data_IF_434456214678
#
_entry.id   IF_434456214678
#
_cell.length_a   1.000
_cell.length_b   1.000
_cell.length_c   1.000
_cell.angle_alpha   90.00
_cell.angle_beta   90.00
_cell.angle_gamma   90.00
#
_symmetry.space_group_name_H-M   'P 1'
#
loop_
_entity.id
_entity.type
_entity.pdbx_description
1 polymer ?
#
# COMPACT_ATOMS: atom_id res chain seq x y z
N UNK A 1 60.39 23.78 -9.71
CA UNK A 1 59.57 24.44 -9.00
C UNK A 1 58.12 25.36 -9.65
N UNK A 2 58.88 26.25 -10.57
CA UNK A 2 57.91 27.35 -11.03
C UNK A 2 56.93 26.55 -12.03
N UNK A 3 57.49 25.84 -12.66
CA UNK A 3 56.89 25.44 -14.15
C UNK A 3 55.68 24.48 -13.49
N UNK A 4 55.15 23.78 -12.35
CA UNK A 4 54.09 23.10 -12.00
C UNK A 4 52.81 23.90 -11.66
N UNK A 5 52.91 25.40 -11.21
CA UNK A 5 51.53 26.12 -10.42
C UNK A 5 51.06 26.24 -11.60
N UNK A 6 51.06 26.36 -13.28
CA UNK A 6 50.49 26.71 -14.11
C UNK A 6 49.48 26.17 -14.80
N UNK A 7 49.98 24.63 -14.39
CA UNK A 7 49.30 23.40 -14.71
C UNK A 7 48.11 23.04 -13.18
N UNK A 8 48.32 23.39 -12.08
CA UNK A 8 47.71 23.09 -10.99
C UNK A 8 46.56 23.72 -11.45
N UNK A 9 47.02 25.23 -11.39
CA UNK A 9 46.05 26.47 -11.79
C UNK A 9 44.94 25.89 -12.78
N UNK A 10 45.11 25.53 -14.16
CA UNK A 10 44.69 25.21 -15.54
C UNK A 10 43.50 23.93 -14.97
N UNK A 11 44.00 22.60 -13.80
CA UNK A 11 43.08 21.79 -13.49
C UNK A 11 42.24 22.28 -12.37
N UNK A 12 42.60 23.32 -11.69
CA UNK A 12 41.40 24.21 -10.65
C UNK A 12 40.75 24.89 -11.33
N UNK A 13 40.94 25.50 -12.75
CA UNK A 13 40.14 25.93 -13.87
C UNK A 13 39.28 24.95 -14.25
N UNK A 14 39.54 24.03 -14.89
CA UNK A 14 38.71 22.62 -15.20
C UNK A 14 37.83 22.29 -14.36
N UNK A 15 38.29 22.08 -13.19
CA UNK A 15 36.73 21.59 -12.62
C UNK A 15 35.91 22.86 -11.87
N UNK A 16 36.57 24.26 -12.15
CA UNK A 16 35.12 25.12 -11.62
C UNK A 16 34.72 25.17 -12.92
N UNK A 17 34.98 25.07 -14.20
CA UNK A 17 33.90 25.31 -15.22
C UNK A 17 32.78 23.83 -15.35
N UNK A 18 33.72 22.65 -14.81
CA UNK A 18 32.84 21.07 -14.51
C UNK A 18 31.83 21.80 -13.40
N UNK A 19 32.35 22.38 -12.22
CA UNK A 19 31.47 22.58 -11.02
C UNK A 19 30.05 23.04 -11.50
N UNK A 20 30.12 24.58 -12.25
CA UNK A 20 29.82 25.48 -12.95
C UNK A 20 28.51 24.97 -13.77
N UNK A 21 28.67 23.93 -14.68
CA UNK A 21 28.28 22.47 -15.44
C UNK A 21 27.34 21.99 -14.97
N UNK A 22 27.73 21.62 -13.25
CA UNK A 22 26.85 20.43 -12.58
C UNK A 22 27.58 18.89 -12.84
N UNK A 23 28.58 19.12 -13.54
CA UNK A 23 29.58 17.77 -13.80
C UNK A 23 30.34 17.31 -12.86
N UNK A 24 30.08 17.14 -11.55
CA UNK A 24 30.47 16.89 -10.22
C UNK A 24 31.68 15.87 -10.14
N UNK A 25 31.34 14.44 -10.76
CA UNK A 25 32.42 13.72 -10.88
C UNK A 25 33.61 14.11 -11.83
N UNK A 26 33.72 14.78 -12.88
CA UNK A 26 34.76 15.45 -13.59
C UNK A 26 35.56 16.98 -12.55
N UNK A 27 34.52 17.60 -12.03
CA UNK A 27 35.09 18.42 -11.25
C UNK A 27 35.84 18.07 -10.34
N UNK A 28 35.50 16.85 -9.32
CA UNK A 28 36.66 16.00 -8.31
C UNK A 28 37.47 15.90 -8.69
N UNK A 29 37.51 15.01 -10.54
CA UNK A 29 38.77 14.54 -10.66
C UNK A 29 39.66 15.43 -11.33
N UNK A 30 39.36 16.82 -11.71
CA UNK A 30 40.24 17.71 -11.85
C UNK A 30 40.47 18.56 -10.41
N UNK A 31 40.00 18.50 -9.48
CA UNK A 31 40.43 18.46 -8.62
C UNK A 31 41.27 17.88 -7.58
N UNK A 32 41.10 16.45 -7.68
CA UNK A 32 41.80 15.86 -7.13
C UNK A 32 43.25 15.76 -7.49
N UNK A 33 43.62 16.33 -9.20
CA UNK A 33 44.76 16.11 -9.58
C UNK A 33 45.33 17.01 -9.07
N UNK A 34 44.37 18.81 -9.56
CA UNK A 34 45.26 19.43 -8.98
C UNK A 34 45.70 19.62 -7.47
N UNK A 35 44.93 19.13 -5.92
CA UNK A 35 45.50 18.82 -5.34
C UNK A 35 46.60 17.86 -5.27
N UNK A 36 46.66 16.91 -5.48
CA UNK A 36 47.38 15.37 -5.34
C UNK A 36 49.08 16.45 -6.34
N UNK A 37 49.11 17.39 -7.40
CA UNK A 37 50.11 17.92 -7.83
C UNK A 37 50.61 18.93 -6.92
N UNK A 38 49.95 19.51 -5.99
CA UNK A 38 50.19 20.70 -5.13
C UNK A 38 51.14 20.11 -3.97
N UNK A 39 50.78 18.50 -3.34
CA UNK A 39 51.42 17.64 -2.87
C UNK A 39 52.98 17.90 -3.42
N UNK A 40 53.34 16.97 -4.62
CA UNK A 40 53.98 15.92 -5.32
C UNK A 40 55.19 17.49 -5.14
N UNK A 41 54.83 18.77 -5.64
CA UNK A 41 55.56 19.55 -6.02
C UNK A 41 56.12 20.57 -4.73
N UNK A 42 55.12 20.22 -3.34
CA UNK A 42 55.74 20.52 -2.57
C UNK A 42 55.19 22.12 -2.35
N UNK A 43 54.49 22.90 -3.08
CA UNK A 43 53.41 23.90 -3.42
C UNK A 43 52.63 23.86 -2.42
N UNK A 44 52.47 23.03 -0.67
CA UNK A 44 51.65 23.11 -0.61
C UNK A 44 51.20 25.06 0.88
N UNK A 45 52.63 25.42 0.49
CA UNK A 45 52.57 26.81 1.44
C UNK A 45 52.50 28.09 0.60
N UNK A 46 52.02 27.87 -0.37
CA UNK A 46 51.76 28.71 -1.70
C UNK A 46 50.33 28.63 -0.92
N UNK A 47 49.93 30.00 -0.31
CA UNK A 47 49.02 30.33 0.08
C UNK A 47 47.87 30.62 -1.04
N UNK A 48 48.08 31.40 -2.07
CA UNK A 48 47.45 31.42 -2.94
C UNK A 48 46.88 30.34 -4.02
N UNK A 49 47.76 28.83 -4.14
CA UNK A 49 46.89 27.53 -4.14
C UNK A 49 46.28 27.12 -3.64
N UNK A 50 46.51 27.10 -2.00
CA UNK A 50 45.89 26.65 -0.79
C UNK A 50 44.11 27.57 -1.01
N UNK A 51 44.27 29.20 -0.93
CA UNK A 51 43.29 30.17 -1.12
C UNK A 51 42.36 29.19 -1.95
N UNK A 52 42.63 28.96 -3.21
CA UNK A 52 42.21 28.31 -4.68
C UNK A 52 41.30 27.21 -4.51
N UNK A 53 42.71 26.20 -3.78
CA UNK A 53 42.12 24.81 -3.34
C UNK A 53 41.06 24.90 -2.81
N UNK A 54 41.10 25.48 -1.49
CA UNK A 54 39.97 25.37 -0.18
C UNK A 54 38.41 26.15 -1.41
N UNK A 55 38.59 27.35 -1.64
CA UNK A 55 37.22 28.17 -2.09
C UNK A 55 36.81 27.30 -3.39
N UNK A 56 37.90 26.28 -4.27
CA UNK A 56 37.25 25.38 -5.14
C UNK A 56 36.12 23.75 -4.30
N UNK A 57 36.90 23.21 -3.41
CA UNK A 57 36.50 22.46 -2.64
C UNK A 57 35.10 22.63 -1.83
N UNK A 58 34.86 24.30 -1.29
CA UNK A 58 33.64 24.56 -0.95
C UNK A 58 32.58 24.76 -1.63
N UNK A 59 33.26 25.06 -3.29
CA UNK A 59 32.36 25.67 -4.17
C UNK A 59 31.69 24.28 -5.04
N UNK A 60 32.18 23.00 -5.09
CA UNK A 60 31.82 21.74 -5.00
C UNK A 60 30.99 21.23 -4.36
N UNK A 61 31.39 21.21 -3.25
CA UNK A 61 30.34 20.94 -1.75
C UNK A 61 29.21 21.67 -1.50
N UNK A 62 29.02 22.87 -2.27
CA UNK A 62 28.16 23.61 -1.90
C UNK A 62 26.55 23.23 -2.98
N UNK A 63 27.58 22.82 -4.09
CA UNK A 63 26.94 22.51 -5.81
C UNK A 63 26.13 20.80 -4.98
N UNK A 64 27.04 20.16 -4.69
CA UNK A 64 26.11 18.69 -3.94
C UNK A 64 25.33 18.86 -3.57
N UNK A 65 25.65 19.79 -2.27
CA UNK A 65 24.05 20.13 -1.06
C UNK A 65 22.95 20.71 -2.11
N UNK A 66 23.50 22.28 -3.25
CA UNK A 66 22.62 21.96 -3.58
C UNK A 66 21.67 21.60 -4.44
N UNK A 67 22.24 20.27 -5.45
CA UNK A 67 21.89 19.64 -6.05
C UNK A 67 20.92 18.89 -5.18
N UNK A 68 21.06 17.76 -3.84
CA UNK A 68 20.28 17.13 -2.91
C UNK A 68 19.05 17.78 -2.45
N UNK A 69 19.61 19.39 -2.17
CA UNK A 69 18.46 20.13 -1.75
C UNK A 69 17.44 20.10 -2.58
N UNK A 70 17.77 20.53 -3.72
CA UNK A 70 16.72 20.30 -5.20
C UNK A 70 16.00 18.73 -5.45
N UNK A 71 16.87 18.25 -5.05
CA UNK A 71 16.45 16.75 -5.30
C UNK A 71 15.34 16.34 -4.11
N UNK A 72 15.58 16.57 -2.95
CA UNK A 72 14.92 16.35 -1.61
C UNK A 72 13.31 17.37 -2.27
N UNK A 73 13.71 18.52 -2.24
CA UNK A 73 12.49 19.34 -2.50
C UNK A 73 11.47 19.03 -3.89
N UNK A 74 12.04 18.27 -4.82
CA UNK A 74 11.26 17.80 -6.09
C UNK A 74 10.66 16.62 -5.63
N UNK A 75 10.90 15.37 -4.95
CA UNK A 75 10.67 14.15 -4.15
C UNK A 75 9.13 14.38 -3.31
N UNK A 76 9.48 15.70 -2.82
CA UNK A 76 8.32 15.86 -1.47
C UNK A 76 7.42 16.59 -2.04
N UNK A 77 7.66 17.49 -3.03
CA UNK A 77 6.84 18.32 -3.89
C UNK A 77 5.78 17.35 -4.66
N UNK A 78 6.31 16.42 -5.12
CA UNK A 78 5.41 15.03 -5.66
C UNK A 78 4.96 14.27 -4.47
N UNK A 79 4.92 13.92 -3.50
CA UNK A 79 4.76 13.64 -2.43
C UNK A 79 3.29 14.57 -2.01
N UNK A 80 3.33 15.89 -1.98
CA UNK A 80 2.27 16.89 -1.64
C UNK A 80 1.15 16.80 -3.03
N UNK A 81 2.19 16.61 -3.90
CA UNK A 81 0.73 16.43 -5.38
C UNK A 81 0.08 15.03 -5.45
N UNK A 82 0.78 13.42 -4.87
CA UNK A 82 -0.01 12.69 -4.80
C UNK A 82 -1.15 12.61 -3.74
N UNK A 83 -0.87 13.03 -2.40
CA UNK A 83 -1.57 13.94 -1.21
C UNK A 83 -2.73 14.48 -2.03
N UNK A 84 -2.83 15.58 -2.63
CA UNK A 84 -3.99 16.30 -3.38
C UNK A 84 -4.81 15.10 -4.24
N UNK A 85 -4.82 14.13 -4.69
CA UNK A 85 -5.14 13.41 -5.23
C UNK A 85 -5.74 11.80 -4.43
N UNK A 86 -5.38 11.99 -3.55
CA UNK A 86 -5.46 10.57 -2.47
C UNK A 86 -4.67 9.20 -2.88
N UNK A 87 -3.42 9.66 -3.55
CA UNK A 87 -2.46 8.56 -3.39
C UNK A 87 -1.50 8.67 -2.84
N UNK A 88 -2.06 7.93 -1.78
CA UNK A 88 -1.51 7.75 -0.46
C UNK A 88 -0.05 6.66 -0.61
N UNK A 89 -0.04 5.74 -1.70
CA UNK A 89 0.91 4.87 -1.93
C UNK A 89 2.28 5.20 -2.83
N UNK A 90 1.67 5.83 -3.78
CA UNK A 90 2.60 7.03 -4.18
C UNK A 90 3.47 8.54 -3.32
N UNK A 91 2.19 8.98 -2.41
CA UNK A 91 2.71 9.66 -1.19
C UNK A 91 3.62 9.17 -0.54
N UNK A 92 3.53 7.71 0.04
CA UNK A 92 4.59 6.89 0.82
C UNK A 92 5.87 7.25 -0.06
N UNK A 93 6.18 6.54 -1.21
CA UNK A 93 7.28 5.98 -1.65
C UNK A 93 8.08 7.41 -2.20
N UNK A 94 7.37 8.68 -2.22
CA UNK A 94 8.00 10.32 -2.99
C UNK A 94 8.66 10.06 -1.36
N UNK A 95 7.66 9.87 -0.33
CA UNK A 95 8.08 10.52 1.27
C UNK A 95 9.40 10.06 1.50
N UNK A 96 9.37 8.27 1.33
CA UNK A 96 10.73 7.79 1.28
C UNK A 96 12.00 8.09 0.46
N UNK A 97 11.54 8.61 -0.79
CA UNK A 97 12.88 8.69 -1.64
C UNK A 97 13.38 10.42 -0.76
N UNK A 98 12.34 11.33 -0.52
CA UNK A 98 12.86 12.49 0.38
C UNK A 98 13.68 11.61 1.04
N UNK A 99 13.28 11.24 2.46
CA UNK A 99 14.38 10.63 2.80
C UNK A 99 15.51 10.22 3.31
N UNK A 100 15.28 9.46 2.13
CA UNK A 100 16.95 8.75 1.61
C UNK A 100 17.71 9.63 1.05
N UNK A 101 17.31 10.58 0.17
CA UNK A 101 18.07 11.85 0.07
C UNK A 101 18.57 13.04 0.91
N UNK A 102 18.16 13.01 2.25
CA UNK A 102 18.61 13.56 3.81
C UNK A 102 19.85 12.65 4.01
N UNK A 103 19.40 11.28 4.09
CA UNK A 103 20.29 10.44 4.78
C UNK A 103 20.81 10.47 4.44
N UNK A 104 21.45 10.09 2.79
CA UNK A 104 22.53 9.78 1.90
C UNK A 104 23.38 10.95 2.04
N UNK A 105 22.95 12.58 2.23
CA UNK A 105 23.69 13.73 2.20
C UNK A 105 23.51 14.23 3.55
N UNK A 106 24.09 13.78 4.55
CA UNK A 106 23.76 14.37 5.76
C UNK A 106 24.55 15.47 6.11
N UNK A 107 25.72 16.05 5.90
CA UNK A 107 26.93 17.20 5.87
C UNK A 107 25.80 18.16 4.92
N UNK A 108 24.77 17.86 4.19
CA UNK A 108 24.02 19.01 3.69
C UNK A 108 23.24 19.78 4.43
N UNK A 109 22.70 19.23 5.40
CA UNK A 109 21.92 19.58 6.70
C UNK A 109 20.70 19.68 6.30
N UNK A 110 20.23 18.88 5.22
CA UNK A 110 18.89 18.75 4.49
C UNK A 110 17.57 18.18 5.60
N UNK A 111 16.27 19.20 5.55
CA UNK A 111 15.55 19.40 6.68
C UNK A 111 14.51 17.96 6.60
N UNK A 112 15.36 16.53 7.27
CA UNK A 112 14.49 15.55 6.86
C UNK A 112 13.55 15.18 7.86
N UNK A 113 13.17 15.69 9.28
CA UNK A 113 11.70 16.01 9.84
C UNK A 113 10.22 16.18 8.89
N UNK A 114 10.44 17.26 7.64
CA UNK A 114 9.87 17.88 7.14
C UNK A 114 8.75 16.14 5.83
N UNK A 115 9.96 15.55 5.47
CA UNK A 115 9.40 14.61 4.87
C UNK A 115 8.67 13.18 5.93
N UNK A 116 9.34 13.30 7.31
CA UNK A 116 9.25 12.31 8.22
C UNK A 116 8.01 12.58 8.87
N UNK A 117 7.76 13.66 9.20
CA UNK A 117 6.56 14.11 9.64
C UNK A 117 5.71 13.71 9.14
N UNK A 118 5.32 14.10 7.57
CA UNK A 118 4.64 14.19 7.03
C UNK A 118 4.14 12.67 6.05
N UNK A 119 5.07 11.94 6.60
CA UNK A 119 5.34 10.31 6.28
C UNK A 119 3.96 9.95 7.60
N UNK A 120 4.25 10.54 8.90
CA UNK A 120 3.88 10.04 10.06
C UNK A 120 2.49 10.34 10.25
N UNK A 121 2.26 11.49 9.53
CA UNK A 121 0.60 12.23 9.67
C UNK A 121 -0.09 11.25 8.58
N UNK A 122 0.47 10.74 7.10
CA UNK A 122 -0.51 9.86 6.39
C UNK A 122 -0.23 8.53 6.25
N UNK A 123 0.46 7.86 7.82
CA UNK A 123 0.98 6.49 7.66
C UNK A 123 -0.43 6.19 7.66
N UNK A 124 -1.81 6.06 8.48
CA UNK A 124 -2.68 5.52 8.57
C UNK A 124 -2.96 5.33 6.88
N UNK A 125 -3.75 6.20 6.04
CA UNK A 125 -3.72 6.83 4.87
C UNK A 125 -2.65 5.15 4.03
N UNK A 126 -1.55 5.53 3.94
CA UNK A 126 -0.47 4.57 3.36
C UNK A 126 -0.58 3.38 3.78
N UNK A 127 -0.75 3.41 4.59
CA UNK A 127 -1.01 1.40 5.14
C UNK A 127 -2.13 1.12 4.71
N UNK A 128 -3.01 1.59 4.85
CA UNK A 128 -4.43 1.24 4.28
C UNK A 128 -4.50 1.08 2.92
N UNK A 129 -4.22 1.90 1.68
CA UNK A 129 -4.41 1.59 0.85
C UNK A 129 -3.06 0.58 0.38
N UNK A 130 -2.03 0.39 0.97
CA UNK A 130 -0.88 -1.12 0.73
C UNK A 130 -2.10 -2.22 1.21
N UNK A 131 -2.02 -1.98 2.16
CA UNK A 131 -3.51 -3.30 2.85
C UNK A 131 -4.59 -3.82 1.13
N UNK A 132 -5.26 -2.58 0.94
CA UNK A 132 -6.07 -3.03 -0.16
C UNK A 132 -5.27 -3.31 -1.53
N UNK A 133 -4.07 -2.77 -1.57
CA UNK A 133 -3.44 -3.44 -2.66
C UNK A 133 -2.58 -4.50 -2.75
N UNK A 134 -2.35 -4.96 -1.59
CA UNK A 134 -1.71 -6.49 -1.18
C UNK A 134 -3.18 -7.71 -1.38
N UNK A 135 -4.60 -6.95 -1.15
CA UNK A 135 -5.36 -7.92 -1.21
C UNK A 135 -5.90 -8.30 -2.44
N UNK A 136 -5.66 -7.15 -3.35
CA UNK A 136 -6.22 -7.37 -4.88
C UNK A 136 -4.91 -8.26 -5.58
N UNK A 137 -3.95 -8.46 -5.38
CA UNK A 137 -2.91 -8.83 -5.66
C UNK A 137 -2.88 -10.23 -5.49
N UNK A 138 -2.92 -10.09 -4.12
CA UNK A 138 -3.54 -11.78 -3.07
C UNK A 138 -4.57 -12.36 -4.12
N UNK A 139 -6.04 -11.81 -4.77
CA UNK A 139 -6.49 -12.08 -5.85
C UNK A 139 -6.03 -12.62 -6.91
N UNK A 140 -5.28 -11.60 -7.50
CA UNK A 140 -5.14 -11.79 -8.97
C UNK A 140 -4.21 -13.38 -8.92
N UNK A 141 -3.01 -13.38 -8.11
CA UNK A 141 -2.14 -14.23 -7.75
C UNK A 141 -2.89 -15.55 -7.59
N UNK A 142 -4.62 -15.66 -7.37
CA UNK A 142 -5.66 -16.98 -6.82
C UNK A 142 -4.99 -17.33 -5.51
N UNK A 143 -4.44 -16.46 -4.53
CA UNK A 143 -4.29 -16.81 -3.05
C UNK A 143 -5.70 -16.19 -1.94
N UNK A 144 -6.50 -16.76 -2.22
CA UNK A 144 -7.85 -16.40 -1.47
C UNK A 144 -7.55 -16.50 -0.70
N UNK A 145 -7.57 -16.83 0.15
CA UNK A 145 -7.07 -17.03 1.52
C UNK A 145 -6.08 -15.64 2.09
N UNK A 146 -5.25 -15.60 1.39
CA UNK A 146 -4.60 -14.15 1.87
C UNK A 146 -5.53 -12.33 1.32
N UNK A 147 -6.22 -13.00 0.39
CA UNK A 147 -7.01 -11.94 -0.37
C UNK A 147 -7.87 -11.29 1.04
N UNK A 148 -8.79 -12.62 1.15
CA UNK A 148 -10.00 -12.40 2.16
C UNK A 148 -9.65 -11.64 3.50
N UNK A 149 -8.50 -12.20 4.27
CA UNK A 149 -7.34 -12.01 5.71
C UNK A 149 -7.44 -10.57 5.22
N UNK A 150 -6.56 -10.29 4.13
CA UNK A 150 -5.48 -8.96 4.06
C UNK A 150 -6.53 -7.56 4.11
N UNK A 151 -7.81 -8.19 3.05
CA UNK A 151 -9.02 -7.24 3.14
C UNK A 151 -9.73 -6.87 4.59
N UNK A 152 -10.21 -7.96 5.09
CA UNK A 152 -10.34 -7.59 6.60
C UNK A 152 -9.75 -7.27 7.47
N UNK A 153 -8.63 -7.02 6.98
CA UNK A 153 -7.11 -6.52 8.05
C UNK A 153 -7.61 -5.20 7.74
N UNK A 154 -7.46 -4.80 6.26
CA UNK A 154 -7.85 -3.73 5.74
C UNK A 154 -9.27 -2.83 6.58
N UNK A 155 -10.36 -3.05 6.42
CA UNK A 155 -11.13 -3.10 6.87
C UNK A 155 -11.49 -2.93 8.23
N UNK A 156 -10.77 -3.56 9.19
CA UNK A 156 -10.64 -2.79 10.57
C UNK A 156 -9.82 -1.99 10.86
N UNK A 157 -8.56 -1.64 9.93
CA UNK A 157 -7.81 -0.79 10.23
C UNK A 157 -8.21 0.47 9.68
N UNK A 158 -9.32 0.82 8.34
CA UNK A 158 -9.97 1.99 8.22
C UNK A 158 -10.91 2.61 9.34
N UNK A 159 -11.64 1.92 10.32
CA UNK A 159 -12.14 1.45 10.90
C UNK A 159 -11.12 2.12 12.41
N UNK A 160 -9.92 1.80 13.13
CA UNK A 160 -9.58 1.64 14.06
C UNK A 160 -8.65 3.15 14.00
N UNK A 161 -8.41 3.14 12.85
CA UNK A 161 -7.40 3.94 12.26
C UNK A 161 -8.04 5.95 11.74
N UNK A 162 -9.42 5.62 11.53
CA UNK A 162 -10.41 6.66 11.62
C UNK A 162 -10.11 7.26 9.61
N UNK A 163 -9.41 6.25 9.11
CA UNK A 163 -8.81 6.30 7.92
C UNK A 163 -9.87 7.11 7.11
N UNK A 164 -10.93 7.36 7.31
CA UNK A 164 -11.92 8.40 6.26
C UNK A 164 -11.86 9.72 6.38
N UNK A 165 -11.40 10.47 7.92
CA UNK A 165 -11.15 11.63 8.18
C UNK A 165 -9.84 12.35 7.10
N UNK A 166 -9.25 10.80 6.39
CA UNK A 166 -8.08 11.46 5.91
C UNK A 166 -8.56 12.12 4.53
N UNK A 167 -9.49 11.33 4.38
CA UNK A 167 -10.70 11.83 2.78
C UNK A 167 -10.51 10.08 1.72
N UNK A 168 -10.49 9.21 2.15
CA UNK A 168 -10.18 8.05 1.64
C UNK A 168 -11.57 7.55 2.07
N UNK A 169 -12.38 6.61 1.22
CA UNK A 169 -13.33 5.63 1.16
C UNK A 169 -13.49 4.62 0.99
N UNK A 170 -14.05 3.42 2.22
CA UNK A 170 -13.98 2.41 2.22
C UNK A 170 -15.23 1.87 1.28
N UNK A 171 -14.53 0.45 0.59
CA UNK A 171 -15.46 -0.13 -0.02
C UNK A 171 -16.32 -0.94 1.04
N UNK A 172 -17.35 -1.42 1.28
CA UNK A 172 -17.77 -2.50 1.87
C UNK A 172 -17.06 -3.84 1.47
N UNK A 173 -16.78 -4.70 2.58
CA UNK A 173 -16.30 -6.52 1.74
C UNK A 173 -17.61 -7.06 0.55
N UNK A 174 -18.81 -6.73 0.69
CA UNK A 174 -19.73 -7.05 0.04
C UNK A 174 -19.53 -6.67 -1.34
N UNK A 175 -19.56 -5.42 -1.42
CA UNK A 175 -18.80 -4.46 -3.10
C UNK A 175 -17.33 -4.79 -3.45
N UNK A 176 -16.40 -5.45 -2.40
CA UNK A 176 -15.82 -5.77 -2.73
C UNK A 176 -15.84 -7.56 -3.38
N UNK A 177 -16.35 -8.10 -3.25
CA UNK A 177 -16.87 -9.58 -3.71
C UNK A 177 -17.55 -9.30 -5.18
N UNK A 178 -18.29 -7.92 -5.18
CA UNK A 178 -18.96 -8.02 -6.74
C UNK A 178 -17.90 -7.29 -7.35
N UNK A 179 -16.55 -6.92 -7.08
CA UNK A 179 -15.85 -6.44 -7.83
C UNK A 179 -14.80 -7.81 -8.47
N UNK A 180 -14.60 -8.41 -7.40
CA UNK A 180 -14.05 -9.67 -6.96
C UNK A 180 -14.63 -10.55 -7.65
N UNK A 181 -15.09 -11.16 -8.74
CA UNK A 181 -16.22 -12.32 -9.41
C UNK A 181 -16.11 -13.46 -9.50
N UNK A 182 -14.80 -13.59 -9.96
CA UNK A 182 -14.38 -14.79 -10.56
C UNK A 182 -14.90 -16.33 -9.45
N UNK A 183 -15.40 -17.30 -10.14
CA UNK A 183 -16.47 -18.30 -9.34
C UNK A 183 -15.43 -18.99 -8.32
N UNK A 184 -14.42 -19.14 -8.47
CA UNK A 184 -13.60 -19.87 -7.43
C UNK A 184 -13.35 -18.80 -6.18
N UNK A 185 -13.18 -17.83 -6.61
CA UNK A 185 -13.20 -17.06 -5.25
C UNK A 185 -14.00 -16.66 -4.46
N UNK A 186 -15.41 -16.46 -5.41
CA UNK A 186 -16.76 -16.84 -4.50
C UNK A 186 -16.91 -17.60 -3.82
N UNK A 187 -16.52 -19.01 -4.51
CA UNK A 187 -16.72 -20.48 -3.99
C UNK A 187 -16.16 -20.48 -2.38
N UNK A 188 -14.51 -20.34 -2.61
CA UNK A 188 -13.55 -19.90 -1.65
C UNK A 188 -14.77 -19.19 -0.29
N UNK A 189 -14.85 -17.85 -0.73
CA UNK A 189 -15.57 -16.81 0.27
C UNK A 189 -16.85 -17.57 0.97
N UNK A 190 -17.62 -18.36 0.08
CA UNK A 190 -18.69 -19.13 0.99
C UNK A 190 -18.45 -19.96 1.51
N UNK A 191 -17.20 -20.85 1.41
CA UNK A 191 -16.88 -21.54 2.49
C UNK A 191 -16.17 -20.82 3.98
N UNK A 192 -15.63 -20.02 3.45
CA UNK A 192 -14.99 -19.51 4.84
C UNK A 192 -15.98 -18.38 5.82
N UNK A 193 -16.83 -18.32 4.65
CA UNK A 193 -18.11 -17.16 5.93
C UNK A 193 -18.37 -18.80 6.56
N UNK A 194 -19.18 -19.51 5.62
CA UNK A 194 -20.00 -20.28 6.50
C UNK A 194 -19.22 -20.79 7.90
N UNK A 195 -18.06 -21.26 7.18
CA UNK A 195 -17.13 -21.85 8.54
C UNK A 195 -16.72 -20.64 10.00
N UNK A 196 -16.91 -19.69 9.23
CA UNK A 196 -16.57 -18.16 10.53
C UNK A 196 -18.33 -17.96 10.73
N UNK A 197 -19.07 -18.41 10.74
CA UNK A 197 -20.37 -18.13 11.02
C UNK A 197 -21.20 -17.18 10.61
N UNK A 198 -20.04 -16.68 9.19
CA UNK A 198 -20.73 -15.13 8.69
C UNK A 198 -22.03 -15.55 7.76
N UNK A 199 -22.83 -15.99 7.84
CA UNK A 199 -23.94 -16.90 7.42
C UNK A 199 -24.66 -15.62 5.94
N UNK A 200 -24.50 -14.67 6.75
CA UNK A 200 -25.23 -13.15 5.35
C UNK A 200 -24.13 -12.74 4.23
N UNK A 201 -23.14 -13.00 4.76
CA UNK A 201 -22.12 -12.53 3.45
C UNK A 201 -21.86 -13.89 2.74
N UNK A 202 -22.22 -15.27 3.54
CA UNK A 202 -21.98 -16.32 2.61
C UNK A 202 -23.19 -16.32 1.78
N UNK A 203 -24.39 -15.98 2.54
CA UNK A 203 -25.18 -15.94 1.33
C UNK A 203 -25.83 -14.56 -0.09
N UNK A 204 -24.83 -13.77 0.48
CA UNK A 204 -24.64 -12.76 -0.73
C UNK A 204 -23.16 -12.94 -2.08
N UNK A 205 -22.54 -13.86 -1.36
CA UNK A 205 -21.84 -14.43 -2.25
C UNK A 205 -22.04 -15.53 -3.06
N UNK A 206 -22.94 -16.38 -2.38
CA UNK A 206 -23.91 -16.97 -3.01
C UNK A 206 -24.66 -16.40 -4.27
N UNK A 207 -25.25 -15.79 -3.39
CA UNK A 207 -26.75 -14.39 -4.28
C UNK A 207 -25.72 -13.76 -6.29
N UNK A 208 -24.59 -13.29 -5.52
CA UNK A 208 -23.41 -13.04 -7.07
C UNK A 208 -22.98 -14.37 -7.77
N UNK A 209 -22.97 -15.76 -7.37
CA UNK A 209 -22.99 -16.63 -8.08
C UNK A 209 -24.15 -16.96 -9.13
N UNK A 210 -24.98 -16.73 -8.27
CA UNK A 210 -26.49 -16.88 -9.01
C UNK A 210 -27.00 -15.97 -10.19
N UNK A 211 -26.75 -14.40 -10.04
CA UNK A 211 -26.55 -13.64 -10.73
C UNK A 211 -25.49 -13.60 -11.97
N UNK A 212 -24.71 -14.24 -11.80
CA UNK A 212 -23.40 -14.54 -12.68
C UNK A 212 -24.22 -15.93 -13.57
N UNK A 213 -24.74 -16.22 -13.13
CA UNK A 213 -25.47 -18.10 -14.28
C UNK A 213 -24.76 -19.14 -13.58
N UNK A 214 -23.94 -19.08 -12.48
CA UNK A 214 -23.18 -20.35 -11.91
C UNK A 214 -23.36 -21.27 -12.04
N UNK A 215 -23.20 -22.55 -12.10
CA UNK A 215 -23.81 -23.40 -12.11
C UNK A 215 -24.55 -24.16 -10.62
N UNK A 216 -25.36 -24.22 -10.66
CA UNK A 216 -25.84 -24.98 -9.57
C UNK A 216 -25.93 -26.48 -9.00
N UNK A 217 -25.37 -27.10 -9.39
CA UNK A 217 -24.87 -28.05 -9.06
C UNK A 217 -23.44 -28.19 -8.62
N UNK A 218 -22.79 -27.09 -8.91
CA UNK A 218 -21.30 -27.26 -8.39
C UNK A 218 -21.56 -26.26 -7.03
N UNK A 219 -22.38 -25.45 -6.90
CA UNK A 219 -22.70 -24.68 -5.43
C UNK A 219 -23.58 -25.63 -4.75
N UNK A 220 -24.21 -26.85 -4.69
CA UNK A 220 -25.02 -27.65 -4.27
C UNK A 220 -24.60 -28.04 -2.68
N UNK A 221 -23.14 -28.58 -2.61
CA UNK A 221 -22.70 -28.53 -1.07
C UNK A 221 -23.02 -27.53 -0.49
N UNK A 222 -22.27 -25.82 -1.05
CA UNK A 222 -21.90 -25.25 0.06
C UNK A 222 -23.56 -24.49 0.40
N UNK A 223 -24.56 -24.50 -0.81
CA UNK A 223 -26.31 -24.66 -0.31
C UNK A 223 -26.56 -25.43 0.76
N UNK A 224 -25.81 -26.67 1.02
CA UNK A 224 -26.79 -27.45 1.57
C UNK A 224 -25.87 -27.21 3.19
N UNK A 225 -24.84 -26.82 3.38
CA UNK A 225 -24.34 -26.20 4.44
C UNK A 225 -24.82 -25.48 4.82
N UNK A 226 -24.81 -24.26 3.79
CA UNK A 226 -24.91 -22.52 4.23
C UNK A 226 -26.83 -22.35 4.85
N UNK A 227 -27.41 -23.38 4.03
CA UNK A 227 -28.74 -23.49 4.65
C UNK A 227 -28.95 -24.17 5.96
N UNK A 228 -28.76 -25.20 5.86
CA UNK A 228 -28.64 -25.73 7.26
C UNK A 228 -28.01 -25.18 8.64
N UNK A 229 -26.99 -24.33 8.51
CA UNK A 229 -26.41 -23.28 9.74
C UNK A 229 -26.89 -21.95 9.71
N UNK A 230 -27.64 -21.34 8.67
CA UNK A 230 -28.61 -20.28 8.74
C UNK A 230 -30.28 -20.81 9.71
N UNK A 231 -30.99 -21.82 9.24
CA UNK A 231 -31.76 -22.07 9.65
C UNK A 231 -31.38 -22.75 10.91
N UNK A 232 -30.66 -23.27 11.53
CA UNK A 232 -30.33 -23.25 13.10
C UNK A 232 -30.18 -22.05 13.77
N UNK A 233 -29.55 -21.01 13.39
CA UNK A 233 -29.03 -19.66 13.87
C UNK A 233 -30.61 -19.04 14.06
N UNK A 234 -31.47 -19.26 12.83
CA UNK A 234 -32.45 -18.21 11.92
C UNK A 234 -33.75 -18.77 13.63
N UNK A 235 -34.03 -19.95 13.67
CA UNK A 235 -34.80 -20.86 14.61
C UNK A 235 -34.19 -20.05 16.14
N UNK A 236 -32.99 -20.01 16.46
CA UNK A 236 -33.15 -19.03 18.07
C UNK A 236 -33.37 -17.84 17.90
N UNK A 237 -33.52 -17.16 17.18
CA UNK A 237 -33.09 -15.72 16.25
C UNK A 237 -34.93 -15.45 15.98
N UNK A 238 -35.83 -16.02 15.69
CA UNK A 238 -36.85 -15.35 14.64
C UNK A 238 -38.08 -16.32 15.38
N UNK A 239 -37.65 -16.63 16.55
CA UNK A 239 -39.06 -17.92 17.32
C UNK A 239 -40.58 -17.25 16.51
N UNK A 240 -40.80 -15.54 16.65
CA UNK A 240 -41.89 -15.70 16.12
C UNK A 240 -42.67 -15.30 14.87
N UNK A 241 -41.49 -15.67 13.83
CA UNK A 241 -41.64 -15.50 12.29
C UNK A 241 -42.00 -16.61 11.58
N UNK A 242 -42.67 -16.38 10.76
CA UNK A 242 -43.14 -17.35 9.83
C UNK A 242 -41.71 -17.74 9.03
N UNK A 243 -41.31 -19.18 9.34
CA UNK A 243 -40.22 -19.44 8.42
C UNK A 243 -40.48 -19.38 7.14
N UNK A 244 -41.32 -19.09 6.40
CA UNK A 244 -41.49 -19.32 5.12
C UNK A 244 -41.38 -17.49 4.63
N UNK A 245 -41.68 -16.50 5.57
CA UNK A 245 -41.24 -15.28 5.30
C UNK A 245 -39.66 -15.31 5.11
N UNK A 246 -39.38 -15.52 6.17
CA UNK A 246 -37.80 -15.06 6.44
C UNK A 246 -36.66 -16.10 5.17
N UNK A 247 -37.49 -17.32 4.34
CA UNK A 247 -36.89 -17.67 3.34
C UNK A 247 -37.65 -17.40 2.35
N UNK A 248 -38.11 -16.84 2.12
CA UNK A 248 -38.58 -15.86 0.98
C UNK A 248 -37.78 -14.49 0.95
N UNK A 249 -37.45 -14.11 1.96
CA UNK A 249 -36.57 -12.88 1.87
C UNK A 249 -35.59 -13.34 1.29
N UNK A 250 -34.65 -13.98 1.39
CA UNK A 250 -33.18 -14.62 1.43
C UNK A 250 -33.53 -15.15 -0.06
N UNK A 251 -34.76 -15.63 -0.62
CA UNK A 251 -34.33 -16.84 -1.82
C UNK A 251 -35.28 -16.32 -2.65
N UNK A 252 -35.99 -15.45 -2.69
CA UNK A 252 -36.88 -14.81 -3.58
C UNK A 252 -37.56 -16.00 -4.25
N UNK A 253 -38.07 -17.49 -3.41
CA UNK A 253 -38.49 -18.72 -4.33
C UNK A 253 -37.62 -19.03 -5.45
N UNK A 254 -36.25 -18.46 -5.88
CA UNK A 254 -35.32 -18.69 -7.04
C UNK A 254 -35.25 -19.92 -7.20
N UNK A 255 -35.21 -20.74 -8.05
CA UNK A 255 -35.24 -22.12 -8.11
C UNK A 255 -33.75 -22.55 -7.81
N UNK A 256 -32.78 -22.01 -7.98
CA UNK A 256 -31.28 -22.14 -7.89
C UNK A 256 -31.00 -21.72 -6.51
N UNK A 257 -32.29 -21.45 -5.47
CA UNK A 257 -31.88 -21.92 -3.85
C UNK A 257 -32.44 -23.26 -3.58
N UNK A 258 -32.91 -23.69 -3.95
CA UNK A 258 -33.67 -25.09 -3.80
C UNK A 258 -33.08 -26.27 -2.69
N UNK A 259 -31.64 -26.58 -3.00
CA UNK A 259 -31.12 -27.03 -2.07
C UNK A 259 -30.82 -26.33 -0.97
N UNK A 260 -30.68 -24.98 -1.00
CA UNK A 260 -30.44 -24.00 0.50
C UNK A 260 -31.67 -23.99 1.25
N UNK A 261 -32.75 -23.95 0.72
CA UNK A 261 -33.99 -23.66 0.80
C UNK A 261 -35.09 -25.47 1.74
N UNK A 262 -33.98 -26.11 0.82
CA UNK A 262 -34.25 -27.73 1.71
C UNK A 262 -33.93 -27.76 2.91
N UNK A 263 -32.22 -27.63 3.23
CA UNK A 263 -31.39 -27.61 3.97
C UNK A 263 -32.44 -26.39 5.27
N UNK A 264 -32.45 -25.11 4.87
CA UNK A 264 -32.49 -24.30 5.83
C UNK A 264 -33.83 -24.87 6.94
N UNK A 265 -34.69 -25.51 6.15
CA UNK A 265 -35.69 -25.94 6.52
C UNK A 265 -35.20 -27.08 7.30
N UNK A 266 -34.77 -27.84 7.19
CA UNK A 266 -34.15 -29.49 8.39
C UNK A 266 -33.47 -28.81 9.32
N UNK A 267 -32.60 -27.65 9.52
CA UNK A 267 -31.76 -26.65 10.04
C UNK A 267 -32.99 -26.12 11.40
N UNK A 268 -33.44 -25.77 11.10
CA UNK A 268 -34.64 -24.69 11.78
C UNK A 268 -35.59 -25.87 12.61
N UNK A 269 -35.95 -27.12 12.03
CA UNK A 269 -36.71 -27.99 12.65
C UNK A 269 -35.95 -28.36 14.03
N UNK A 270 -34.37 -28.74 13.71
CA UNK A 270 -33.37 -29.33 14.41
C UNK A 270 -33.60 -28.55 15.66
N UNK A 271 -33.43 -27.29 15.52
CA UNK A 271 -33.38 -26.59 17.11
C UNK A 271 -34.84 -27.03 18.06
N UNK A 272 -35.62 -26.63 17.05
CA UNK A 272 -36.96 -26.47 17.85
C UNK A 272 -37.49 -28.27 18.45
N UNK A 273 -36.88 -28.93 17.87
CA UNK A 273 -36.55 -30.47 18.22
C UNK A 273 -35.83 -31.02 19.85
N UNK A 274 -34.86 -29.73 20.14
CA UNK A 274 -34.01 -29.47 21.28
C UNK A 274 -34.57 -29.12 22.32
N UNK A 275 -35.52 -28.21 21.85
CA UNK A 275 -36.52 -27.08 22.41
C UNK A 275 -37.75 -28.09 23.41
N UNK A 276 -37.96 -28.45 22.92
CA UNK A 276 -39.43 -29.39 23.44
C UNK A 276 -39.07 -30.71 24.29
N UNK A 277 -38.01 -30.78 24.54
CA UNK A 277 -37.28 -31.90 25.76
C UNK A 277 -37.35 -31.41 26.96
N UNK A 278 -37.39 -30.30 27.45
CA UNK A 278 -37.28 -29.25 28.13
C UNK A 278 -38.72 -28.82 28.92
#
# INVERSE_FOLDING_TARGET
>A
MIAAKPIILENLADAKIKTWGNDLTEAEKYFKIAYSMQYKYGLNEDKFLQDEIINLNDKIFDRHCKNANELFNKYFSQALRSISVNDFILTGDYLDMAINVAVDYPQCNIPIYEASEKKSEFLPAITYQNLISDANDAYFLGNYQKAVITYKTASQYYIDYRVKNIGLLHIPFSDFLIFHDKPEFLLYCINYFIDNKMYDEALSALTILKNKKFDVKETKKLQKKLGLFMGIRDAQNFENQKLRVILLKYTGNDKFFSTFSTAYRKGWRKNNSFINIF
#
